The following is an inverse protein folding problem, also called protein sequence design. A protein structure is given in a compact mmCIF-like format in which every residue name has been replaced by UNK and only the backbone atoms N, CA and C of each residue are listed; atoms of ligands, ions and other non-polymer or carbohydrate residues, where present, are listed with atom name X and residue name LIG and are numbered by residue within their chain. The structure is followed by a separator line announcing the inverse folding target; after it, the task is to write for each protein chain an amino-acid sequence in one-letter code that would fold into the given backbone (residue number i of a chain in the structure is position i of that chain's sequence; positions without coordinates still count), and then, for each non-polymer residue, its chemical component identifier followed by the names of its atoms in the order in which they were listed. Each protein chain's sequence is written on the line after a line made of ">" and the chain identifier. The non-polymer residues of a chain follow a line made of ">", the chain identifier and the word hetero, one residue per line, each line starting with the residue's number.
data_IF_611148370476
#
_entry.id   IF_611148370476
#
_cell.length_a   1.000
_cell.length_b   1.000
_cell.length_c   1.000
_cell.angle_alpha   90.00
_cell.angle_beta   90.00
_cell.angle_gamma   90.00
#
_symmetry.space_group_name_H-M   'P 1'
#
loop_
_entity.id
_entity.type
_entity.pdbx_description
1 polymer ?
#
# COMPACT_ATOMS: atom_id res chain seq x y z
N UNK A 1 -6.05 -23.26 -5.10
CA UNK A 1 -5.65 -22.66 -3.96
C UNK A 1 -4.06 -21.63 -4.49
N UNK A 2 -4.36 -21.04 -4.70
CA UNK A 2 -3.36 -20.39 -5.79
C UNK A 2 -2.42 -19.63 -5.00
N UNK A 3 -1.19 -19.75 -5.12
CA UNK A 3 -0.05 -19.20 -4.27
C UNK A 3 -0.04 -17.78 -4.42
N UNK A 4 -0.48 -16.90 -3.53
CA UNK A 4 0.29 -15.67 -3.55
C UNK A 4 1.96 -15.55 -3.67
N UNK A 5 2.64 -15.53 -4.90
CA UNK A 5 3.53 -14.97 -5.17
C UNK A 5 3.41 -13.83 -5.84
N UNK A 6 3.69 -12.87 -4.92
CA UNK A 6 3.95 -11.13 -5.42
C UNK A 6 5.16 -11.07 -4.67
N UNK A 7 6.55 -11.71 -5.41
CA UNK A 7 7.97 -10.96 -4.92
C UNK A 7 8.24 -10.05 -6.16
N UNK A 8 9.09 -9.32 -5.30
CA UNK A 8 9.84 -8.28 -6.47
C UNK A 8 10.25 -8.23 -7.80
N UNK A 9 10.62 -9.56 -7.73
CA UNK A 9 10.99 -10.57 -9.03
C UNK A 9 10.11 -9.86 -10.41
N UNK A 10 8.11 -9.82 -10.03
CA UNK A 10 7.54 -10.09 -10.77
C UNK A 10 6.33 -8.50 -11.14
N UNK A 11 7.12 -7.26 -10.68
CA UNK A 11 6.41 -5.79 -10.81
C UNK A 11 7.38 -5.89 -12.13
N UNK A 12 6.82 -5.70 -13.54
CA UNK A 12 7.69 -5.27 -14.65
C UNK A 12 7.81 -3.67 -13.96
N UNK A 13 8.53 -3.09 -14.45
CA UNK A 13 9.21 -1.32 -13.78
C UNK A 13 7.57 -0.71 -15.03
N UNK A 14 7.01 -1.31 -15.80
CA UNK A 14 5.95 -0.98 -16.28
C UNK A 14 5.59 -0.81 -15.43
N UNK A 15 5.02 -2.02 -14.63
CA UNK A 15 3.70 -2.13 -13.77
C UNK A 15 3.58 -0.44 -12.79
N UNK A 16 4.63 -0.59 -12.34
CA UNK A 16 5.14 0.54 -11.39
C UNK A 16 4.75 1.92 -12.31
N UNK A 17 5.42 2.37 -12.75
CA UNK A 17 5.32 3.28 -13.98
C UNK A 17 4.19 3.94 -14.45
N UNK A 18 2.97 2.93 -14.88
CA UNK A 18 1.66 2.85 -15.10
C UNK A 18 0.74 3.24 -14.14
N UNK A 19 1.10 2.62 -12.84
CA UNK A 19 0.34 2.81 -11.84
C UNK A 19 0.61 4.32 -11.44
N UNK A 20 1.76 4.89 -11.56
CA UNK A 20 2.40 6.10 -10.61
C UNK A 20 1.43 7.36 -11.68
N UNK A 21 1.33 6.79 -13.24
CA UNK A 21 0.69 7.60 -13.98
C UNK A 21 -0.70 7.47 -14.07
N UNK A 22 -1.55 6.40 -13.79
CA UNK A 22 -2.64 6.30 -13.21
C UNK A 22 -3.29 7.17 -12.41
N UNK A 23 -2.44 7.45 -11.09
CA UNK A 23 -2.29 8.40 -9.76
C UNK A 23 -2.40 9.45 -10.51
N UNK A 24 -1.24 9.78 -10.94
CA UNK A 24 -1.17 11.53 -11.58
C UNK A 24 -2.42 11.70 -12.44
N UNK A 25 -2.92 10.91 -13.20
CA UNK A 25 -4.06 11.34 -14.30
C UNK A 25 -5.37 11.39 -13.87
N UNK A 26 -5.54 10.93 -12.41
CA UNK A 26 -6.98 10.72 -11.38
C UNK A 26 -6.56 12.55 -10.63
N UNK A 27 -5.79 12.92 -10.59
CA UNK A 27 -5.47 14.52 -9.99
C UNK A 27 -4.54 14.06 -8.88
N UNK A 28 -4.30 13.04 -8.66
CA UNK A 28 -3.60 12.63 -7.59
C UNK A 28 -2.13 13.16 -6.81
N UNK A 29 -1.63 13.56 -6.22
CA UNK A 29 -0.15 14.19 -6.67
C UNK A 29 0.66 12.96 -5.41
N UNK A 30 1.49 12.37 -6.11
CA UNK A 30 2.00 10.98 -5.23
C UNK A 30 3.41 11.44 -4.05
N UNK A 31 2.74 11.66 -3.01
CA UNK A 31 3.81 12.46 -2.03
C UNK A 31 4.79 11.64 -1.75
N UNK A 32 4.65 10.15 -1.36
CA UNK A 32 5.60 8.86 -1.42
C UNK A 32 5.38 7.50 -1.63
N UNK A 33 6.36 6.92 -2.15
CA UNK A 33 6.37 5.32 -2.55
C UNK A 33 7.14 5.18 -1.03
N UNK A 34 6.28 3.95 -0.36
CA UNK A 34 7.16 2.91 0.37
C UNK A 34 7.00 1.53 -0.03
N UNK A 35 8.82 0.92 -0.24
CA UNK A 35 9.07 -0.64 -0.80
C UNK A 35 9.34 -1.30 0.45
N UNK A 36 8.73 -2.35 0.41
CA UNK A 36 9.36 -3.42 1.89
C UNK A 36 8.97 -4.97 1.37
N UNK A 37 10.30 -5.53 1.46
CA UNK A 37 9.50 -7.41 1.77
C UNK A 37 8.62 -7.80 2.68
N UNK A 38 7.85 -8.26 2.20
CA UNK A 38 6.80 -8.78 3.13
C UNK A 38 7.49 -10.44 3.49
N UNK A 39 8.18 -10.34 4.26
CA UNK A 39 8.27 -12.03 4.39
C UNK A 39 7.38 -13.09 4.73
N UNK A 40 6.26 -12.72 5.65
CA UNK A 40 4.73 -13.05 5.78
C UNK A 40 4.18 -11.53 6.60
N UNK A 41 2.98 -11.99 5.25
CA UNK A 41 1.38 -10.82 5.76
C UNK A 41 1.15 -11.53 7.16
N UNK A 42 0.96 -10.10 8.18
CA UNK A 42 0.16 -10.62 9.17
C UNK A 42 -1.21 -10.35 9.39
N UNK A 43 -1.88 -11.20 9.98
CA UNK A 43 -3.58 -11.35 9.75
C UNK A 43 -3.96 -9.76 10.44
N UNK A 44 -3.57 -8.98 11.40
CA UNK A 44 -3.91 -8.18 11.49
C UNK A 44 -3.89 -6.59 10.53
N UNK A 45 -2.76 -6.55 9.63
CA UNK A 45 -2.55 -5.36 9.30
C UNK A 45 -1.83 -5.72 8.21
N UNK A 46 -1.49 -6.75 7.58
CA UNK A 46 -0.67 -7.25 6.77
C UNK A 46 0.65 -6.94 6.32
N UNK A 47 1.38 -5.68 6.76
CA UNK A 47 2.35 -5.40 7.30
C UNK A 47 2.46 -5.75 8.75
N UNK A 48 4.21 -5.84 9.20
CA UNK A 48 4.07 -5.78 10.73
C UNK A 48 4.13 -4.08 10.92
N UNK A 49 3.89 -4.07 12.17
CA UNK A 49 3.17 -2.68 13.25
C UNK A 49 4.81 -1.79 12.57
N UNK A 50 6.21 -2.38 12.84
CA UNK A 50 7.22 -1.31 12.92
C UNK A 50 6.95 -0.80 11.38
N UNK A 51 7.05 -1.25 10.23
CA UNK A 51 6.60 -0.72 8.80
C UNK A 51 4.98 -0.05 8.67
N UNK A 52 4.34 -0.36 9.27
CA UNK A 52 2.90 0.55 9.54
C UNK A 52 3.01 1.45 10.35
N UNK A 53 3.92 1.84 11.13
CA UNK A 53 4.41 3.07 12.20
C UNK A 53 5.01 4.19 11.09
N UNK A 54 6.08 3.57 10.39
CA UNK A 54 6.59 3.93 9.76
C UNK A 54 5.69 5.10 8.70
N UNK A 55 4.98 4.28 7.68
CA UNK A 55 4.26 4.69 6.97
C UNK A 55 2.90 5.56 7.50
N UNK A 56 2.42 5.38 8.79
CA UNK A 56 1.84 6.46 9.69
C UNK A 56 2.36 7.72 9.55
N UNK A 57 3.78 7.86 10.14
CA UNK A 57 4.53 8.98 9.94
C UNK A 57 4.56 9.76 8.79
N UNK A 58 4.68 9.00 7.40
CA UNK A 58 4.54 9.33 6.04
C UNK A 58 3.29 10.19 5.31
N UNK A 59 2.54 9.39 6.17
CA UNK A 59 0.91 10.08 5.92
C UNK A 59 0.49 11.12 6.42
N UNK A 60 1.25 11.61 8.26
CA UNK A 60 0.85 12.99 8.44
C UNK A 60 1.68 13.63 8.16
N UNK A 61 3.35 13.53 8.07
CA UNK A 61 4.18 14.08 7.15
C UNK A 61 3.68 14.96 6.65
N UNK A 62 3.22 14.03 5.33
CA UNK A 62 2.71 14.70 4.19
C UNK A 62 1.32 15.28 4.24
N UNK A 63 0.47 15.01 4.85
CA UNK A 63 -1.31 14.57 4.92
C UNK A 63 -1.79 14.54 3.86
N UNK A 64 -1.23 12.98 3.55
CA UNK A 64 -1.61 11.94 2.87
C UNK A 64 -3.38 11.42 2.80
N UNK A 65 -4.33 11.99 1.83
CA UNK A 65 -5.60 11.84 2.31
C UNK A 65 -5.97 10.10 1.61
N UNK A 66 -4.99 9.65 1.19
CA UNK A 66 -5.32 8.43 0.53
C UNK A 66 -4.14 7.60 0.24
N UNK A 67 -3.88 6.12 1.07
CA UNK A 67 -2.74 5.34 0.80
C UNK A 67 -3.51 3.93 0.16
N UNK A 68 -2.67 3.94 -1.31
CA UNK A 68 -2.73 2.52 -1.89
C UNK A 68 -1.92 1.42 -1.86
N UNK A 69 -2.71 0.55 -1.26
CA UNK A 69 -1.30 -0.80 -1.42
C UNK A 69 -1.90 -1.89 -2.80
N UNK A 70 -0.67 -2.30 -3.24
CA UNK A 70 -0.58 -2.68 -4.31
C UNK A 70 -0.34 -4.22 -4.63
N UNK A 71 -1.13 -4.47 -3.35
CA UNK A 71 -1.59 -6.39 -2.74
C UNK A 71 -2.84 -5.98 -2.05
N UNK A 72 -3.40 -6.87 -2.33
CA UNK A 72 -4.82 -7.46 -1.85
C UNK A 72 -4.34 -7.89 -0.40
N UNK A 73 -5.56 -6.79 0.24
CA UNK A 73 -5.92 -6.95 1.60
C UNK A 73 -6.85 -7.46 1.89
N UNK A 74 -7.19 -8.21 2.55
CA UNK A 74 -8.62 -8.57 3.26
C UNK A 74 -9.31 -7.71 4.14
N UNK A 75 -11.05 -7.62 4.25
CA UNK A 75 -11.69 -6.49 4.60
C UNK A 75 -11.54 -5.77 6.05
N UNK A 76 -10.50 -7.15 6.50
CA UNK A 76 -9.99 -6.77 7.92
C UNK A 76 -9.13 -5.76 7.96
N UNK A 77 -8.23 -6.46 7.36
CA UNK A 77 -6.63 -5.56 7.36
C UNK A 77 -6.97 -3.94 6.47
N UNK A 78 -7.61 -4.11 5.84
CA UNK A 78 -7.77 -2.49 5.15
C UNK A 78 -8.70 -1.86 6.38
N UNK A 79 -9.72 -2.07 6.82
CA UNK A 79 -10.38 -1.49 7.73
C UNK A 79 -9.17 -0.99 9.24
N UNK A 80 -8.50 -2.13 9.69
CA UNK A 80 -7.53 -1.80 10.58
C UNK A 80 -6.41 -0.53 10.14
N UNK A 81 -5.68 -1.14 9.20
CA UNK A 81 -4.80 -0.05 8.47
C UNK A 81 -5.63 1.46 8.50
N UNK A 82 -6.93 1.88 7.99
CA UNK A 82 -7.67 3.01 7.73
C UNK A 82 -7.58 3.43 9.05
N UNK A 83 -7.79 2.48 10.09
CA UNK A 83 -8.01 3.55 11.61
C UNK A 83 -6.51 3.64 11.95
N UNK A 84 -5.57 2.60 11.63
CA UNK A 84 -3.87 3.34 11.93
C UNK A 84 -3.53 4.31 11.20
N UNK A 85 -3.38 4.88 10.00
CA UNK A 85 -3.64 6.04 9.31
C UNK A 85 -4.44 6.93 9.27
N UNK A 86 -5.43 6.93 9.91
CA UNK A 86 -6.62 8.16 10.34
C UNK A 86 -6.77 8.30 8.53
N UNK A 87 -6.62 7.58 7.84
CA UNK A 87 -6.87 7.95 6.21
C UNK A 87 -7.58 7.15 5.56
N UNK A 88 -8.14 7.34 4.27
CA UNK A 88 -8.85 6.20 3.51
C UNK A 88 -7.65 5.56 2.80
N UNK A 89 -7.70 3.90 2.77
CA UNK A 89 -6.85 3.19 2.45
C UNK A 89 -7.54 1.84 0.94
N UNK A 90 -7.37 2.22 -0.27
CA UNK A 90 -7.71 1.67 -1.20
C UNK A 90 -6.39 0.82 -1.54
N UNK A 91 -7.06 -0.95 -2.00
CA UNK A 91 -6.16 -1.76 -2.45
C UNK A 91 -5.98 -1.56 -4.22
N UNK A 92 -5.30 -1.02 -4.97
CA UNK A 92 -4.94 -0.98 -6.13
C UNK A 92 -5.46 -2.54 -6.88
N UNK A 93 -6.39 -2.29 -7.63
CA UNK A 93 -7.03 -3.69 -8.73
C UNK A 93 -5.56 -2.78 -9.88
N UNK A 94 -4.94 -3.77 -9.61
CA UNK A 94 -3.91 -4.00 -11.21
C UNK A 94 -4.25 -6.00 -11.58
#
# INVERSE_FOLDING_TARGET
>A
MDRYLIGPENLSLNAKEEFAELCRSSGSSIGAEVFGKIDKPTSKNFIKQGKAEEIKRTVKELSADLVIFNNSLTPSQERNLERLFETRVWIGLL
#
